data_IF_086990240967
#
_entry.id   IF_086990240967
#
_cell.length_a   1.000
_cell.length_b   1.000
_cell.length_c   1.000
_cell.angle_alpha   90.00
_cell.angle_beta   90.00
_cell.angle_gamma   90.00
#
_symmetry.space_group_name_H-M   'P 1'
#
loop_
_entity.id
_entity.type
_entity.pdbx_description
1 polymer ?
#
# COMPACT_ATOMS: atom_id res chain seq x y z
N UNK A 1 29.60 -14.08 3.62
CA UNK A 1 28.83 -14.17 2.08
C UNK A 1 27.56 -13.71 2.42
N UNK A 2 26.75 -12.84 1.73
CA UNK A 2 25.27 -12.51 1.66
C UNK A 2 24.65 -13.78 0.80
N UNK A 3 24.57 -14.40 1.73
CA UNK A 3 23.08 -15.42 1.05
C UNK A 3 21.73 -14.75 0.13
N UNK A 4 21.64 -14.69 -0.72
CA UNK A 4 21.04 -13.89 -1.34
C UNK A 4 19.83 -14.94 -1.67
N UNK A 5 18.26 -14.63 -1.55
CA UNK A 5 17.31 -15.47 -2.16
C UNK A 5 17.58 -15.93 -3.01
N UNK A 6 16.78 -17.08 -3.55
CA UNK A 6 17.02 -17.48 -5.22
C UNK A 6 15.93 -16.65 -5.52
N UNK A 7 16.07 -16.00 -7.10
CA UNK A 7 14.94 -15.30 -7.75
C UNK A 7 13.59 -15.86 -7.81
N UNK A 8 13.74 -17.35 -7.43
CA UNK A 8 11.97 -17.70 -7.63
C UNK A 8 11.56 -17.82 -6.04
N UNK A 9 12.14 -17.67 -5.10
CA UNK A 9 11.66 -17.29 -4.05
C UNK A 9 11.03 -15.57 -3.55
N UNK A 10 12.02 -15.03 -4.28
CA UNK A 10 11.54 -13.70 -4.46
C UNK A 10 10.23 -13.07 -5.16
N UNK A 11 9.99 -14.04 -6.29
CA UNK A 11 9.24 -13.45 -7.07
C UNK A 11 7.93 -14.14 -6.18
N UNK A 12 7.78 -15.66 -6.06
CA UNK A 12 6.74 -16.20 -4.78
C UNK A 12 6.34 -15.19 -3.81
N UNK A 13 7.38 -14.73 -2.98
CA UNK A 13 7.29 -14.02 -2.00
C UNK A 13 6.58 -12.90 -2.21
N UNK A 14 6.79 -12.02 -2.97
CA UNK A 14 6.27 -10.83 -3.39
C UNK A 14 5.12 -11.15 -4.34
N UNK A 15 4.63 -12.01 -5.19
CA UNK A 15 3.29 -12.10 -5.59
C UNK A 15 2.47 -12.78 -4.13
N UNK A 16 2.67 -13.60 -3.06
CA UNK A 16 1.93 -13.76 -1.69
C UNK A 16 1.52 -12.09 -1.34
N UNK A 17 3.07 -11.67 -1.06
CA UNK A 17 3.06 -10.23 -0.57
C UNK A 17 2.11 -9.30 -0.80
N UNK A 18 1.65 -9.03 -2.21
CA UNK A 18 0.53 -8.24 -3.06
C UNK A 18 -1.01 -9.29 -2.98
N UNK A 19 -0.97 -10.51 -3.45
CA UNK A 19 -1.85 -11.48 -4.22
C UNK A 19 -2.75 -11.45 -3.20
N UNK A 20 -2.87 -11.59 -1.39
CA UNK A 20 -3.25 -11.78 0.12
C UNK A 20 -3.89 -10.47 0.40
N UNK A 21 -3.83 -9.32 -0.23
CA UNK A 21 -4.70 -8.48 0.12
C UNK A 21 -5.36 -8.19 -0.91
N UNK A 22 -4.92 -8.66 -2.07
CA UNK A 22 -5.87 -8.35 -3.36
C UNK A 22 -6.83 -9.72 -3.65
N UNK A 23 -6.82 -10.71 -3.12
CA UNK A 23 -7.51 -11.70 -3.05
C UNK A 23 -8.77 -11.25 -2.03
N UNK A 24 -8.61 -11.08 -0.77
CA UNK A 24 -9.49 -9.92 -0.09
C UNK A 24 -9.85 -8.99 -0.49
N UNK A 25 -9.53 -7.68 -1.57
CA UNK A 25 -10.06 -6.69 -1.85
C UNK A 25 -11.05 -6.89 -2.96
N UNK A 26 -10.17 -8.05 -4.00
CA UNK A 26 -11.03 -8.57 -5.33
C UNK A 26 -12.93 -8.50 -4.97
N UNK A 27 -13.29 -9.41 -3.83
CA UNK A 27 -14.91 -9.28 -3.93
C UNK A 27 -15.53 -8.13 -3.74
N UNK A 28 -14.71 -7.34 -2.78
CA UNK A 28 -15.28 -6.12 -1.95
C UNK A 28 -15.26 -5.03 -3.33
N UNK A 29 -14.08 -4.95 -3.70
CA UNK A 29 -14.51 -4.40 -5.07
C UNK A 29 -15.23 -4.20 -5.95
N UNK A 30 -15.51 -6.22 -6.18
CA UNK A 30 -16.47 -6.29 -7.46
C UNK A 30 -18.15 -5.83 -6.83
N UNK A 31 -18.39 -5.91 -5.66
CA UNK A 31 -19.24 -5.07 -4.72
C UNK A 31 -19.48 -3.67 -5.49
N UNK A 32 -18.64 -2.90 -5.05
CA UNK A 32 -18.90 -1.38 -5.47
C UNK A 32 -18.87 -1.29 -6.80
N UNK A 33 -18.20 -1.95 -7.73
CA UNK A 33 -18.52 -1.31 -9.30
C UNK A 33 -20.13 -2.46 -9.31
N UNK A 34 -20.33 -3.59 -8.71
CA UNK A 34 -21.94 -3.66 -9.37
C UNK A 34 -22.51 -2.81 -8.78
N UNK A 35 -22.57 -2.40 -7.22
CA UNK A 35 -23.25 -1.19 -6.79
C UNK A 35 -23.24 0.59 -8.05
N UNK A 36 -22.20 0.39 -8.51
CA UNK A 36 -22.03 1.97 -9.07
C UNK A 36 -23.46 1.32 -10.55
N UNK A 37 -22.72 0.27 -10.91
CA UNK A 37 -23.44 -0.53 -12.15
C UNK A 37 -25.00 -0.07 -12.13
N UNK A 38 -25.26 -0.46 -10.92
CA UNK A 38 -27.02 -0.47 -10.76
C UNK A 38 -27.41 0.69 -10.68
N UNK A 39 -26.66 1.81 -10.21
CA UNK A 39 -27.07 2.94 -10.15
C UNK A 39 -26.89 3.98 -11.69
N UNK A 40 -26.18 3.26 -12.00
CA UNK A 40 -26.06 3.96 -13.67
C UNK A 40 -26.94 3.27 -14.59
N UNK A 41 -27.59 2.02 -14.21
CA UNK A 41 -28.52 1.26 -14.91
C UNK A 41 -30.26 2.02 -14.44
N UNK A 42 -30.37 2.62 -13.30
CA UNK A 42 -31.00 3.39 -12.71
C UNK A 42 -31.37 4.72 -13.54
N UNK A 43 -30.16 4.93 -13.54
CA UNK A 43 -30.28 7.03 -14.09
C UNK A 43 -30.08 6.74 -15.40
N UNK A 44 -29.62 5.39 -16.01
CA UNK A 44 -29.88 5.29 -17.64
C UNK A 44 -31.54 5.27 -17.77
N UNK A 45 -32.39 4.62 -17.13
CA UNK A 45 -33.39 4.10 -17.18
C UNK A 45 -34.44 5.32 -17.19
N UNK A 46 -34.37 6.05 -16.16
CA UNK A 46 -34.78 7.06 -16.13
C UNK A 46 -34.61 8.41 -17.08
N UNK A 47 -33.00 8.23 -17.78
CA UNK A 47 -33.26 8.59 -18.55
C UNK A 47 -33.12 8.57 -19.97
N UNK A 48 -33.37 6.89 -20.06
CA UNK A 48 -34.05 6.13 -21.75
C UNK A 48 -35.49 6.71 -21.41
N UNK A 49 -35.85 7.24 -20.54
CA UNK A 49 -37.75 7.41 -20.55
C UNK A 49 -38.08 8.89 -21.40
N UNK A 50 -36.26 9.39 -21.56
CA UNK A 50 -36.07 10.64 -21.72
C UNK A 50 -35.58 10.99 -23.23
N UNK A 51 -35.02 9.73 -23.31
CA UNK A 51 -33.74 9.77 -24.90
C UNK A 51 -34.08 8.37 -25.23
N UNK A 52 -35.43 8.12 -26.34
CA UNK A 52 -35.46 7.38 -27.37
C UNK A 52 -35.21 7.84 -28.31
N UNK A 53 -34.61 9.03 -28.67
CA UNK A 53 -33.71 9.49 -29.71
C UNK A 53 -32.51 9.23 -30.46
N UNK A 54 -31.82 9.28 -29.58
CA UNK A 54 -29.97 9.09 -30.11
C UNK A 54 -29.59 7.71 -29.88
N UNK A 55 -29.74 6.82 -30.70
CA UNK A 55 -28.90 5.62 -30.72
C UNK A 55 -27.60 5.52 -31.30
N UNK A 56 -26.57 4.84 -30.36
CA UNK A 56 -25.66 4.41 -31.12
C UNK A 56 -24.48 5.17 -30.75
N UNK A 57 -23.14 4.67 -30.38
CA UNK A 57 -22.00 3.83 -30.43
C UNK A 57 -21.14 4.32 -29.52
N UNK A 58 -21.07 3.80 -28.00
CA UNK A 58 -19.82 4.23 -27.16
C UNK A 58 -19.27 2.78 -26.53
N UNK A 59 -20.03 1.66 -27.02
CA UNK A 59 -20.13 0.85 -25.73
C UNK A 59 -18.87 0.23 -25.52
N UNK A 60 -17.82 -0.05 -26.39
CA UNK A 60 -16.50 -1.32 -26.55
C UNK A 60 -15.15 -0.50 -26.92
N UNK A 61 -14.89 0.92 -26.56
CA UNK A 61 -13.62 1.54 -26.40
C UNK A 61 -13.86 1.90 -25.02
N UNK A 62 -14.52 2.06 -24.60
CA UNK A 62 -15.05 2.83 -22.95
C UNK A 62 -14.95 1.10 -22.11
N UNK A 63 -15.41 0.19 -22.42
CA UNK A 63 -15.29 -1.27 -21.63
C UNK A 63 -14.02 -1.31 -21.23
N UNK A 64 -12.92 -1.59 -22.16
CA UNK A 64 -11.30 -2.31 -21.72
C UNK A 64 -10.59 -0.54 -20.81
N UNK A 65 -10.84 0.45 -21.56
CA UNK A 65 -10.71 1.57 -20.46
C UNK A 65 -10.97 1.60 -18.98
N UNK A 66 -12.38 0.82 -18.72
CA UNK A 66 -12.98 1.43 -16.99
C UNK A 66 -11.95 -0.55 -16.85
N UNK A 67 -12.25 -1.36 -16.95
CA UNK A 67 -11.64 -2.59 -16.47
C UNK A 67 -10.06 -2.35 -16.07
N UNK A 68 -9.24 -1.91 -16.88
CA UNK A 68 -7.77 -1.66 -16.65
C UNK A 68 -7.85 -0.39 -15.21
N UNK A 69 -8.58 0.47 -15.58
CA UNK A 69 -8.53 1.52 -14.00
C UNK A 69 -8.92 1.03 -13.34
N UNK A 70 -10.00 -0.21 -12.83
CA UNK A 70 -10.58 -0.66 -11.86
C UNK A 70 -9.45 -1.73 -11.30
N UNK A 71 -8.75 -2.49 -12.59
CA UNK A 71 -7.48 -2.97 -12.34
C UNK A 71 -6.09 -2.56 -11.06
N UNK A 72 -6.07 -1.79 -12.04
CA UNK A 72 -4.99 -0.56 -11.57
C UNK A 72 -5.32 0.13 -9.83
N UNK A 73 -6.63 0.39 -9.63
CA UNK A 73 -7.05 0.58 -8.69
C UNK A 73 -6.65 -0.28 -7.58
N UNK A 74 -7.54 -1.63 -7.88
CA UNK A 74 -7.58 -2.64 -6.56
C UNK A 74 -5.83 -2.60 -6.30
N UNK A 75 -4.93 -3.26 -7.87
CA UNK A 75 -3.25 -3.18 -7.53
C UNK A 75 -3.44 -1.91 -6.04
N UNK A 76 -3.58 -0.83 -6.24
CA UNK A 76 -3.03 -0.17 -5.47
C UNK A 76 -2.97 0.13 -4.17
N UNK A 77 -4.96 -0.46 -4.17
CA UNK A 77 -5.45 -0.60 -2.91
C UNK A 77 -4.82 -2.04 -1.88
N UNK A 78 -4.42 -3.13 -2.87
CA UNK A 78 -3.44 -4.48 -2.38
C UNK A 78 -2.50 -3.79 -2.13
N UNK A 79 -1.76 -3.28 -2.62
CA UNK A 79 -0.14 -2.53 -2.49
C UNK A 79 0.26 -1.52 -0.94
N UNK A 80 -0.91 -0.48 -0.88
CA UNK A 80 -1.51 -0.31 0.42
C UNK A 80 -1.20 -1.14 1.60
N UNK A 81 -2.29 -2.15 1.30
CA UNK A 81 -2.28 -2.93 2.48
C UNK A 81 -1.32 -3.56 2.94
N UNK A 82 -0.32 -4.10 2.00
CA UNK A 82 0.66 -4.95 1.92
C UNK A 82 1.54 -3.75 2.75
N UNK A 83 1.84 -2.80 1.69
CA UNK A 83 2.60 -1.68 2.74
C UNK A 83 2.96 -1.38 3.99
N UNK A 84 1.32 -1.09 4.51
CA UNK A 84 0.99 -0.99 5.80
C UNK A 84 1.39 -2.15 6.70
N UNK A 85 0.87 -3.18 6.14
CA UNK A 85 1.34 -4.44 7.03
C UNK A 85 2.73 -4.96 7.37
N UNK A 86 3.35 -4.60 6.04
CA UNK A 86 4.91 -4.93 5.95
C UNK A 86 5.83 -3.93 7.08
N UNK A 87 5.13 -2.29 7.58
CA UNK A 87 5.66 -1.73 8.42
C UNK A 87 5.56 -1.66 9.31
N UNK A 88 4.51 -1.98 9.87
CA UNK A 88 4.40 -2.22 11.06
C UNK A 88 5.11 -3.48 11.88
N UNK A 89 4.99 -4.74 10.87
CA UNK A 89 5.60 -5.89 10.74
C UNK A 89 7.23 -5.93 11.44
N UNK A 90 7.65 -4.87 10.07
CA UNK A 90 9.20 -4.40 10.54
C UNK A 90 9.26 -3.73 11.40
N UNK A 91 8.26 -2.52 12.04
CA UNK A 91 8.79 -1.64 13.24
C UNK A 91 8.58 -2.80 14.31
N UNK A 92 7.47 -3.73 14.24
CA UNK A 92 7.62 -4.60 15.51
C UNK A 92 8.92 -5.64 15.61
N UNK A 93 9.48 -6.47 14.85
CA UNK A 93 10.22 -6.76 14.34
C UNK A 93 11.84 -6.04 14.98
N UNK A 94 11.98 -4.52 14.81
CA UNK A 94 13.26 -3.68 15.19
C UNK A 94 13.18 -3.59 17.04
N UNK A 95 12.23 -3.90 17.35
CA UNK A 95 11.84 -3.75 19.15
C UNK A 95 12.14 -5.22 19.51
N UNK A 96 12.13 -6.16 18.71
CA UNK A 96 12.36 -7.76 19.53
C UNK A 96 14.07 -7.41 19.73
N UNK A 97 14.60 -8.00 20.62
CA UNK A 97 15.69 -8.55 21.19
C UNK A 97 16.16 -10.02 21.01
N UNK A 98 16.96 -10.24 20.80
CA UNK A 98 17.65 -11.52 20.54
C UNK A 98 18.28 -12.39 21.78
N UNK A 99 18.40 -13.37 21.79
CA UNK A 99 19.02 -13.78 22.84
C UNK A 99 20.47 -13.60 23.83
N UNK A 100 20.57 -12.61 22.63
CA UNK A 100 22.08 -12.19 22.86
C UNK A 100 22.03 -10.44 23.49
N UNK A 101 20.67 -10.19 23.34
CA UNK A 101 20.44 -8.66 23.65
C UNK A 101 20.18 -7.90 22.13
N UNK A 102 20.34 -8.41 21.34
CA UNK A 102 20.53 -7.78 20.31
C UNK A 102 19.24 -7.59 19.62
N UNK A 103 18.65 -6.12 19.17
CA UNK A 103 17.55 -6.42 17.85
C UNK A 103 18.22 -5.64 16.17
N UNK A 104 17.10 -6.09 15.51
CA UNK A 104 17.52 -5.41 14.06
C UNK A 104 17.53 -4.00 13.76
N UNK A 105 17.80 -3.07 15.19
CA UNK A 105 18.01 -1.54 14.82
C UNK A 105 19.63 -1.92 15.53
N UNK A 106 20.31 -2.58 15.93
CA UNK A 106 21.49 -2.65 16.45
C UNK A 106 22.35 -2.67 15.08
N UNK A 107 22.23 -3.25 13.92
CA UNK A 107 22.26 -3.34 12.63
C UNK A 107 23.59 -4.57 12.82
N UNK A 108 25.10 -5.11 13.89
CA UNK A 108 25.90 -5.54 13.23
C UNK A 108 25.42 -7.11 13.37
N UNK A 109 24.22 -7.92 13.61
CA UNK A 109 23.54 -9.26 12.98
C UNK A 109 22.29 -9.13 11.77
N UNK A 110 22.12 -7.99 11.24
CA UNK A 110 20.95 -7.93 10.29
C UNK A 110 21.16 -8.68 8.86
N UNK A 111 20.63 -9.48 8.17
CA UNK A 111 20.62 -10.26 6.89
C UNK A 111 19.58 -9.37 6.00
N UNK A 112 20.01 -9.78 4.89
CA UNK A 112 18.97 -9.22 3.70
C UNK A 112 17.94 -10.06 3.58
N UNK A 113 18.36 -11.66 4.06
CA UNK A 113 17.25 -12.26 3.98
C UNK A 113 16.26 -12.50 5.13
N UNK A 114 16.93 -11.78 6.57
CA UNK A 114 15.97 -11.32 7.54
C UNK A 114 14.83 -10.30 7.20
N UNK A 115 15.03 -9.70 6.47
CA UNK A 115 14.50 -7.71 6.22
C UNK A 115 14.01 -8.27 5.20
N UNK A 116 14.14 -9.10 4.19
CA UNK A 116 12.84 -9.73 2.83
C UNK A 116 12.37 -10.56 3.68
N UNK A 117 11.81 -11.35 4.52
CA UNK A 117 11.38 -12.18 5.18
C UNK A 117 10.22 -11.24 6.25
N UNK A 118 10.72 -10.59 6.69
CA UNK A 118 10.00 -9.62 7.40
C UNK A 118 9.21 -8.70 7.24
N UNK A 119 9.35 -8.08 5.66
CA UNK A 119 8.76 -7.61 4.54
C UNK A 119 7.24 -8.36 4.21
N UNK A 120 7.80 -9.65 3.57
CA UNK A 120 6.94 -10.27 2.35
C UNK A 120 6.13 -11.04 3.05
N UNK A 121 6.50 -11.38 4.25
CA UNK A 121 5.48 -12.68 4.81
C UNK A 121 4.37 -12.29 5.55
N UNK A 122 2.89 -12.93 5.59
CA UNK A 122 2.06 -12.47 6.67
C UNK A 122 2.54 -13.91 7.12
N UNK A 123 2.39 -13.42 8.69
CA UNK A 123 1.91 -14.06 10.02
C UNK A 123 0.87 -13.26 11.03
N UNK A 124 0.06 -14.55 11.75
CA UNK A 124 -1.02 -13.92 12.55
C UNK A 124 -0.19 -13.68 13.36
N UNK A 125 1.08 -13.54 13.54
CA UNK A 125 1.79 -14.04 15.30
C UNK A 125 1.81 -11.88 15.78
N UNK A 126 2.31 -10.71 14.98
CA UNK A 126 2.56 -9.54 15.19
C UNK A 126 0.91 -8.96 14.93
N UNK A 127 -0.11 -8.65 16.14
CA UNK A 127 -1.11 -8.58 16.34
C UNK A 127 -0.97 -7.03 16.01
N UNK A 128 0.00 -6.28 16.31
CA UNK A 128 -0.06 -4.59 15.33
C UNK A 128 -0.20 -4.78 14.62
N UNK A 129 0.50 -5.22 13.39
CA UNK A 129 0.62 -5.78 11.49
C UNK A 129 -0.80 -5.99 11.02
N UNK A 130 -1.06 -6.96 11.62
CA UNK A 130 -2.72 -7.32 11.74
C UNK A 130 -3.63 -6.22 11.91
N UNK A 131 -3.27 -5.65 13.01
CA UNK A 131 -4.27 -4.60 13.16
C UNK A 131 -4.88 -3.54 12.35
N UNK A 132 -2.97 -3.20 11.94
CA UNK A 132 -2.70 -1.85 11.02
C UNK A 132 -3.49 -2.55 9.26
N UNK A 133 -3.16 -4.14 9.07
CA UNK A 133 -3.58 -4.13 8.10
C UNK A 133 -5.43 -4.25 7.82
N UNK A 134 -6.21 -4.97 8.98
CA UNK A 134 -7.54 -4.59 9.03
C UNK A 134 -7.87 -3.02 8.88
N UNK A 135 -7.35 -2.27 10.00
CA UNK A 135 -7.38 -0.94 9.73
C UNK A 135 -7.61 -0.15 8.02
N UNK A 136 -6.46 -0.29 7.79
CA UNK A 136 -6.14 0.08 6.12
C UNK A 136 -7.58 -0.48 5.25
N UNK A 137 -7.84 -2.32 5.76
CA UNK A 137 -8.87 -2.67 4.62
C UNK A 137 -10.23 -1.91 5.08
N UNK A 138 -10.73 -1.50 6.02
CA UNK A 138 -11.98 -1.04 6.83
C UNK A 138 -11.51 0.60 5.89
N UNK A 139 -10.36 1.33 6.36
CA UNK A 139 -10.65 2.70 5.54
C UNK A 139 -10.83 2.76 4.40
N UNK A 140 -10.04 1.30 3.26
CA UNK A 140 -10.33 1.42 1.67
C UNK A 140 -11.77 1.36 1.30
N UNK A 141 -12.38 0.53 2.00
CA UNK A 141 -13.90 0.29 2.31
C UNK A 141 -14.72 1.75 2.61
N UNK A 142 -14.51 2.18 3.06
CA UNK A 142 -14.72 3.83 3.38
C UNK A 142 -14.46 4.26 2.49
N UNK A 143 -13.39 4.59 1.60
CA UNK A 143 -13.27 5.43 0.76
C UNK A 143 -14.26 5.41 -0.65
N UNK A 144 -13.67 3.67 -0.77
CA UNK A 144 -14.92 3.51 -2.04
C UNK A 144 -16.20 3.38 -1.41
N UNK A 145 -16.60 3.61 -0.57
CA UNK A 145 -18.34 3.63 -0.40
C UNK A 145 -18.42 5.12 0.09
N UNK A 146 -18.17 6.16 0.24
CA UNK A 146 -17.64 7.62 0.18
C UNK A 146 -18.38 7.95 -1.38
N UNK A 147 -16.96 7.53 -2.06
CA UNK A 147 -17.57 7.89 -3.49
C UNK A 147 -18.66 7.17 -4.26
N UNK A 148 -19.14 5.91 -3.80
CA UNK A 148 -20.35 5.38 -4.21
C UNK A 148 -21.66 6.04 -3.80
N UNK A 149 -21.31 6.75 -2.51
CA UNK A 149 -22.77 7.64 -2.02
C UNK A 149 -23.03 8.94 -2.75
N UNK A 150 -21.80 9.32 -3.06
CA UNK A 150 -21.44 10.78 -3.88
C UNK A 150 -21.47 11.84 -2.43
N UNK A 151 -20.99 11.09 -0.81
CA UNK A 151 -20.99 12.20 0.20
C UNK A 151 -19.36 12.88 0.46
N UNK A 152 -20.03 14.54 -0.08
CA UNK A 152 -18.87 15.53 0.48
C UNK A 152 -18.11 14.96 1.74
N UNK A 153 -18.85 14.88 2.87
CA UNK A 153 -18.30 14.84 4.15
C UNK A 153 -17.60 13.32 4.29
N UNK A 154 -18.37 12.38 3.86
CA UNK A 154 -17.56 11.17 3.83
C UNK A 154 -15.90 11.22 3.21
N UNK A 155 -16.28 12.01 2.05
CA UNK A 155 -14.83 12.08 1.17
C UNK A 155 -13.71 12.72 2.06
N UNK A 156 -14.50 14.03 2.97
CA UNK A 156 -13.38 14.74 3.07
C UNK A 156 -12.68 14.41 4.71
N UNK A 157 -13.84 13.49 5.21
CA UNK A 157 -13.46 12.76 6.20
C UNK A 157 -12.74 12.03 6.48
N UNK A 158 -12.88 10.70 5.15
CA UNK A 158 -11.68 10.14 4.73
C UNK A 158 -9.92 10.32 4.01
N UNK A 159 -10.42 11.57 3.59
CA UNK A 159 -9.27 12.41 2.59
C UNK A 159 -8.14 12.91 3.86
N UNK A 160 -8.60 13.90 4.66
CA UNK A 160 -8.39 14.33 5.81
C UNK A 160 -6.74 13.81 6.43
N UNK A 161 -7.66 12.95 6.82
CA UNK A 161 -6.18 12.39 7.66
C UNK A 161 -5.45 11.42 7.29
N UNK A 162 -5.88 10.58 5.72
CA UNK A 162 -5.02 10.27 4.82
C UNK A 162 -3.80 11.02 3.97
N UNK A 163 -4.20 12.60 3.67
CA UNK A 163 -3.12 13.13 3.45
C UNK A 163 -2.30 13.53 4.84
N UNK A 164 -2.80 14.05 5.96
CA UNK A 164 -1.60 14.12 6.68
C UNK A 164 -1.11 13.41 7.02
N UNK A 165 -1.44 11.63 7.05
CA UNK A 165 -0.46 10.63 7.50
C UNK A 165 0.37 10.68 6.48
N UNK A 166 0.39 10.78 5.08
CA UNK A 166 0.69 10.87 3.67
C UNK A 166 1.97 11.70 3.79
N UNK A 167 1.75 13.10 4.46
CA UNK A 167 2.66 14.31 4.64
C UNK A 167 3.82 14.24 5.96
N UNK A 168 3.13 13.13 6.95
CA UNK A 168 4.23 12.53 8.16
C UNK A 168 5.06 11.56 7.16
N UNK A 169 4.35 10.23 6.66
CA UNK A 169 5.42 10.10 5.58
C UNK A 169 6.50 9.45 4.96
N UNK A 170 6.12 11.13 4.30
CA UNK A 170 7.14 11.85 3.51
C UNK A 170 8.07 12.68 4.29
N UNK A 171 7.89 12.97 5.17
CA UNK A 171 8.74 13.87 6.48
C UNK A 171 9.72 13.02 6.93
N UNK A 172 8.63 11.98 6.99
CA UNK A 172 9.95 10.70 7.76
C UNK A 172 10.82 10.07 6.79
N UNK A 173 10.29 9.65 5.83
CA UNK A 173 11.25 8.84 4.52
C UNK A 173 12.80 10.13 4.28
N UNK A 174 12.12 11.86 4.27
CA UNK A 174 13.29 12.08 4.06
C UNK A 174 14.43 11.99 5.44
N UNK A 175 13.70 12.33 6.35
CA UNK A 175 14.76 12.13 7.70
C UNK A 175 15.48 10.86 7.59
N UNK A 176 15.07 9.76 7.50
CA UNK A 176 15.86 8.19 7.28
C UNK A 176 15.78 8.27 6.38
N UNK A 177 16.10 8.69 5.34
CA UNK A 177 16.99 9.05 4.21
C UNK A 177 18.27 9.85 4.15
N UNK A 178 18.31 11.13 5.01
CA UNK A 178 19.03 11.21 5.73
C UNK A 178 20.32 10.68 6.63
N UNK A 179 19.55 9.97 7.59
CA UNK A 179 20.55 9.59 8.61
C UNK A 179 21.06 8.34 7.76
N UNK A 180 20.53 7.40 7.02
CA UNK A 180 20.67 6.41 5.73
C UNK A 180 22.11 7.29 5.26
N UNK A 181 22.31 7.92 4.76
CA UNK A 181 23.59 8.53 4.17
C UNK A 181 24.50 9.26 4.84
N UNK A 182 24.14 9.60 6.43
CA UNK A 182 25.57 9.86 6.90
C UNK A 182 26.07 8.40 7.98
N UNK A 183 25.37 7.30 8.00
CA UNK A 183 25.52 5.64 8.14
C UNK A 183 26.35 5.59 6.83
N UNK A 184 26.07 5.44 5.69
CA UNK A 184 26.60 5.08 4.61
C UNK A 184 28.30 6.22 4.74
N UNK A 185 28.25 7.35 4.89
CA UNK A 185 29.20 7.89 4.96
C UNK A 185 30.03 7.25 6.40
N UNK A 186 29.69 7.02 7.15
CA UNK A 186 30.71 7.07 8.66
C UNK A 186 30.88 5.74 8.33
N UNK A 187 30.14 4.58 7.26
CA UNK A 187 30.22 3.26 7.55
C UNK A 187 31.54 2.95 6.13
N UNK A 188 31.64 3.92 4.89
CA UNK A 188 32.17 3.27 3.96
C UNK A 188 33.90 4.42 3.94
N UNK A 189 33.41 6.12 4.64
CA UNK A 189 34.60 6.59 4.35
C UNK A 189 35.02 7.48 5.81
N UNK A 190 34.53 7.02 6.60
CA UNK A 190 34.86 7.18 8.26
C UNK A 190 35.47 5.79 8.98
N UNK A 191 34.98 4.63 8.21
CA UNK A 191 35.54 3.22 8.97
C UNK A 191 35.26 3.18 10.25
N UNK A 192 34.14 3.99 10.85
CA UNK A 192 34.09 3.33 12.16
C UNK A 192 33.43 1.88 12.32
N UNK A 193 33.73 1.48 13.27
CA UNK A 193 33.29 0.00 13.51
C UNK A 193 32.12 -0.42 13.88
N UNK A 194 31.27 0.90 14.23
CA UNK A 194 30.05 0.17 15.11
C UNK A 194 28.57 0.87 13.77
N UNK A 195 29.29 0.94 12.52
CA UNK A 195 28.54 1.47 11.51
C UNK A 195 28.70 -0.45 10.26
N UNK A 196 27.94 -0.35 9.91
CA UNK A 196 27.63 -1.77 8.72
C UNK A 196 27.14 -1.16 7.85
N UNK A 197 27.68 -1.82 5.91
CA UNK A 197 26.44 -1.28 5.17
C UNK A 197 25.51 -1.78 4.95
N UNK A 198 25.07 -2.94 5.64
CA UNK A 198 23.87 -3.67 6.32
C UNK A 198 22.92 -3.31 6.78
N UNK A 199 23.09 -2.11 7.91
CA UNK A 199 22.38 -0.61 8.06
C UNK A 199 21.64 0.04 7.21
N UNK A 200 22.21 0.35 5.92
CA UNK A 200 21.48 1.16 4.68
C UNK A 200 20.70 0.37 4.11
N UNK A 201 20.92 -0.45 3.95
CA UNK A 201 19.49 -1.34 3.52
C UNK A 201 18.39 -1.29 4.44
N UNK A 202 18.76 -1.56 5.51
CA UNK A 202 17.29 -0.88 6.57
C UNK A 202 16.62 0.37 6.36
N UNK A 203 17.27 1.11 6.25
CA UNK A 203 17.25 2.50 6.17
C UNK A 203 16.41 2.87 4.61
N UNK A 204 17.04 2.12 3.40
CA UNK A 204 16.50 2.30 2.92
C UNK A 204 15.26 1.83 2.31
N UNK A 205 14.79 0.59 3.12
CA UNK A 205 13.59 -0.06 2.90
C UNK A 205 12.53 0.43 3.72
N UNK A 206 13.11 1.35 4.43
CA UNK A 206 12.22 2.38 5.29
C UNK A 206 11.89 3.67 4.75
N UNK A 207 13.02 4.29 3.82
CA UNK A 207 12.28 5.47 2.77
C UNK A 207 11.72 4.95 1.72
N UNK A 208 11.30 3.75 1.32
CA UNK A 208 10.40 2.94 0.05
C UNK A 208 9.15 2.68 0.76
N UNK A 209 9.48 2.26 1.89
CA UNK A 209 7.54 2.21 2.67
C UNK A 209 6.86 2.95 2.72
N UNK A 210 7.78 3.91 3.73
CA UNK A 210 6.82 5.04 3.74
C UNK A 210 6.81 6.02 2.86
N UNK A 211 7.86 6.22 1.43
CA UNK A 211 7.46 7.07 0.25
C UNK A 211 6.31 6.78 -0.13
N UNK A 212 6.38 4.94 -0.69
CA UNK A 212 5.25 4.28 -1.88
C UNK A 212 4.05 4.23 -0.72
N UNK A 213 3.94 4.18 0.47
CA UNK A 213 3.00 4.26 1.35
C UNK A 213 1.96 4.85 1.61
N UNK A 214 2.98 6.15 2.01
CA UNK A 214 2.54 7.72 1.61
C UNK A 214 2.14 8.02 0.30
N UNK A 215 2.73 7.84 -0.66
CA UNK A 215 2.08 7.94 -2.28
C UNK A 215 0.71 7.61 -2.24
N UNK A 216 0.51 6.47 -2.31
CA UNK A 216 -0.59 5.52 -2.00
C UNK A 216 -1.87 6.12 -1.51
N UNK A 217 -1.06 6.44 -0.46
CA UNK A 217 -2.28 6.91 1.13
C UNK A 217 -3.29 8.36 0.08
N UNK A 218 -2.23 8.94 -0.61
CA UNK A 218 -2.83 10.91 -1.28
C UNK A 218 -3.14 10.29 -2.41
N UNK A 219 -2.62 9.25 -2.98
CA UNK A 219 -3.24 9.12 -4.50
C UNK A 219 -4.63 8.36 -4.56
N UNK A 220 -4.91 7.65 -3.39
CA UNK A 220 -5.78 6.18 -3.67
C UNK A 220 -7.36 7.16 -3.35
N UNK A 221 -7.74 8.38 -2.80
CA UNK A 221 -8.60 9.10 -2.97
C UNK A 221 -8.99 9.85 -4.24
N UNK A 222 -8.19 10.54 -4.67
CA UNK A 222 -8.40 11.24 -5.63
C UNK A 222 -8.14 10.04 -6.69
N UNK A 223 -7.69 8.96 -7.00
CA UNK A 223 -8.43 7.53 -8.07
C UNK A 223 -9.76 7.23 -8.03
N UNK A 224 -10.51 7.01 -6.82
CA UNK A 224 -11.79 6.64 -6.27
C UNK A 224 -12.72 7.88 -6.95
N UNK A 225 -12.49 8.93 -7.13
CA UNK A 225 -12.85 10.40 -7.59
C UNK A 225 -13.30 10.02 -8.91
N UNK A 226 -12.08 9.79 -9.20
CA UNK A 226 -12.13 9.79 -11.20
C UNK A 226 -12.53 8.34 -11.64
N UNK A 227 -12.74 7.28 -10.85
CA UNK A 227 -13.25 6.01 -11.18
C UNK A 227 -14.89 5.88 -10.91
N UNK A 228 -15.26 6.53 -9.91
CA UNK A 228 -16.76 6.70 -9.50
C UNK A 228 -17.73 7.66 -10.11
N UNK A 229 -17.03 8.62 -11.14
CA UNK A 229 -17.44 9.68 -11.91
C UNK A 229 -17.57 9.21 -13.13
N UNK A 230 -16.82 8.24 -13.88
CA UNK A 230 -16.81 8.47 -15.08
C UNK A 230 -17.91 7.08 -15.16
#
# INVERSE_FOLDING_TARGET
MIELPTPNSVLTSTLLWLGVPFLLLLPINFVFWLGDWFRALQTARNALVLAHQSGKTVRDSVSNQILVKWAIYLIMQAALAAIVYSSFRLAGAMMVRDSMGRNIADGKSFTWSELWFNFTRYDGIDPLAVQAFWFTIGWLIAVNFAHLVKSKLLIQITRWPSTLIAALCGLGAVAIGAVGLMVLSLATWMNSPEYNIGMVSLYAFWVLLLGAGGGLLASIPGRAERLFRS
#
